data_IF_912500940758
#
_entry.id   IF_912500940758
#
_cell.length_a   1.000
_cell.length_b   1.000
_cell.length_c   1.000
_cell.angle_alpha   90.00
_cell.angle_beta   90.00
_cell.angle_gamma   90.00
#
_symmetry.space_group_name_H-M   'P 1'
#
loop_
_entity.id
_entity.type
_entity.pdbx_description
1 polymer ?
#
# COMPACT_ATOMS: atom_id res chain seq x y z
N UNK A 1 19.14 -9.56 12.22
CA UNK A 1 19.48 -8.46 11.73
C UNK A 1 20.19 -8.13 10.55
N UNK A 2 21.32 -8.65 9.65
CA UNK A 2 21.41 -8.85 8.16
C UNK A 2 21.26 -9.76 7.18
N UNK A 3 20.42 -10.91 7.77
CA UNK A 3 20.34 -11.96 6.92
C UNK A 3 19.47 -11.55 6.07
N UNK A 4 18.88 -10.41 5.71
CA UNK A 4 17.93 -10.21 4.70
C UNK A 4 18.69 -9.10 3.82
N UNK A 5 20.06 -8.67 4.05
CA UNK A 5 20.92 -7.99 3.07
C UNK A 5 21.49 -9.15 2.01
N UNK A 6 21.75 -10.37 2.74
CA UNK A 6 22.27 -11.59 2.00
C UNK A 6 21.44 -12.26 1.12
N UNK A 7 20.15 -12.23 1.38
CA UNK A 7 19.18 -12.88 0.57
C UNK A 7 18.75 -11.71 -0.43
N UNK A 8 19.05 -10.30 -0.70
CA UNK A 8 18.26 -9.38 -1.54
C UNK A 8 20.08 -9.40 -2.22
N UNK A 9 21.16 -9.49 -1.64
CA UNK A 9 21.99 -9.23 -2.54
C UNK A 9 21.86 -10.59 -3.49
N UNK A 10 21.87 -11.59 -3.10
CA UNK A 10 21.64 -12.78 -4.03
C UNK A 10 20.75 -12.83 -4.64
N UNK A 11 19.43 -12.03 -4.76
CA UNK A 11 18.55 -12.02 -5.79
C UNK A 11 18.75 -10.88 -6.87
N UNK A 12 19.91 -9.82 -6.27
CA UNK A 12 20.42 -8.81 -7.17
C UNK A 12 22.02 -9.22 -7.95
N UNK A 13 22.45 -10.15 -7.89
CA UNK A 13 23.81 -10.77 -8.40
C UNK A 13 23.62 -11.77 -9.31
N UNK A 14 22.77 -12.95 -8.89
CA UNK A 14 22.69 -13.70 -9.77
C UNK A 14 21.64 -13.49 -10.87
N UNK A 15 21.77 -14.17 -12.24
CA UNK A 15 21.27 -13.52 -13.36
C UNK A 15 20.13 -15.30 -13.67
N UNK A 16 20.72 -15.83 -13.15
CA UNK A 16 19.90 -17.26 -12.97
C UNK A 16 19.18 -17.26 -12.26
N UNK A 17 17.68 -16.67 -12.46
CA UNK A 17 16.37 -16.88 -11.25
C UNK A 17 15.27 -17.69 -11.43
N UNK A 18 15.81 -18.66 -12.42
CA UNK A 18 14.95 -19.94 -12.56
C UNK A 18 15.63 -20.60 -11.09
N UNK A 19 16.95 -20.83 -11.09
CA UNK A 19 17.86 -21.53 -9.77
C UNK A 19 17.25 -20.75 -8.49
N UNK A 20 17.49 -19.65 -8.36
CA UNK A 20 17.23 -18.67 -7.24
C UNK A 20 15.39 -18.69 -6.53
N UNK A 21 14.81 -18.88 -7.48
CA UNK A 21 13.13 -19.30 -7.38
C UNK A 21 13.27 -21.09 -6.73
N UNK A 22 13.72 -22.11 -7.24
CA UNK A 22 13.55 -23.40 -7.31
C UNK A 22 13.85 -23.68 -5.71
N UNK A 23 15.34 -22.84 -5.65
CA UNK A 23 16.14 -23.27 -4.20
C UNK A 23 15.54 -22.25 -3.15
N UNK A 24 16.25 -21.63 -3.10
CA UNK A 24 16.00 -20.25 -1.97
C UNK A 24 14.51 -19.56 -1.81
N UNK A 25 14.17 -19.02 -2.67
CA UNK A 25 12.68 -18.36 -2.21
C UNK A 25 11.78 -19.56 -2.02
N UNK A 26 11.78 -21.01 -3.00
CA UNK A 26 10.43 -21.70 -2.89
C UNK A 26 10.63 -22.58 -1.58
N UNK A 27 11.92 -22.54 -0.92
CA UNK A 27 11.95 -23.37 0.63
C UNK A 27 11.13 -22.10 1.38
N UNK A 28 12.10 -20.56 1.24
CA UNK A 28 11.41 -20.08 2.14
C UNK A 28 9.92 -19.51 2.01
N UNK A 29 8.97 -19.68 0.66
CA UNK A 29 7.82 -20.10 0.74
C UNK A 29 6.67 -20.95 1.62
N UNK A 30 7.91 -21.97 1.40
CA UNK A 30 7.02 -23.18 1.54
C UNK A 30 6.75 -23.34 3.33
N UNK A 31 8.38 -22.65 4.15
CA UNK A 31 8.54 -22.89 5.42
C UNK A 31 8.19 -21.89 6.12
N UNK A 32 7.87 -20.27 5.64
CA UNK A 32 7.32 -19.02 6.25
C UNK A 32 6.03 -19.14 6.60
N UNK A 33 5.67 -19.14 7.83
CA UNK A 33 3.74 -19.05 7.70
C UNK A 33 3.19 -17.63 7.73
N UNK A 34 2.05 -17.69 7.82
CA UNK A 34 1.45 -16.38 7.69
C UNK A 34 1.87 -15.74 8.94
N UNK A 35 1.70 -15.94 9.96
CA UNK A 35 2.04 -15.46 11.08
C UNK A 35 3.15 -14.51 11.61
N UNK A 36 4.33 -15.23 10.73
CA UNK A 36 5.78 -15.24 10.98
C UNK A 36 6.02 -13.81 9.75
N UNK A 37 5.39 -13.52 8.50
CA UNK A 37 5.41 -12.49 8.05
C UNK A 37 4.47 -11.59 8.61
N UNK A 38 3.58 -11.54 9.04
CA UNK A 38 2.88 -10.50 9.94
C UNK A 38 3.95 -10.07 11.17
N UNK A 39 4.07 -11.29 11.78
CA UNK A 39 4.86 -10.66 13.25
C UNK A 39 6.74 -9.82 12.14
N UNK A 40 6.89 -10.44 10.67
CA UNK A 40 8.02 -9.59 10.52
C UNK A 40 7.64 -8.01 9.69
N UNK A 41 6.53 -7.68 8.90
CA UNK A 41 6.44 -6.38 8.83
C UNK A 41 5.75 -5.50 9.54
N UNK A 42 5.26 -6.25 11.11
CA UNK A 42 5.34 -4.93 11.90
C UNK A 42 6.39 -5.10 12.60
N UNK A 43 7.17 -5.53 12.74
CA UNK A 43 8.43 -5.32 13.57
C UNK A 43 9.04 -4.24 14.03
N UNK A 44 9.23 -3.64 15.33
CA UNK A 44 9.63 -2.39 16.02
C UNK A 44 11.19 -1.96 15.49
N UNK A 45 12.03 -2.93 14.80
CA UNK A 45 12.94 -2.76 14.10
C UNK A 45 13.06 -2.24 12.51
N UNK A 46 11.44 -2.73 11.88
CA UNK A 46 11.43 -2.64 10.45
C UNK A 46 12.52 -3.26 9.54
N UNK A 47 13.63 -4.30 9.97
CA UNK A 47 14.52 -4.59 9.20
C UNK A 47 13.60 -5.65 8.49
N UNK A 48 13.03 -6.73 8.92
CA UNK A 48 12.89 -8.02 8.52
C UNK A 48 11.61 -7.74 7.21
N UNK A 49 10.76 -6.53 7.41
CA UNK A 49 10.08 -6.38 5.77
C UNK A 49 10.96 -5.59 4.94
N UNK A 50 12.10 -5.72 5.36
CA UNK A 50 12.67 -5.07 4.03
C UNK A 50 13.15 -5.67 2.97
N UNK A 51 13.13 -7.29 3.38
CA UNK A 51 12.81 -7.85 1.91
C UNK A 51 11.26 -8.70 0.99
N UNK A 52 10.07 -7.78 1.83
CA UNK A 52 8.68 -7.99 1.11
C UNK A 52 8.66 -6.69 0.55
N UNK A 53 9.28 -5.85 0.94
CA UNK A 53 9.92 -4.18 0.16
C UNK A 53 10.60 -4.53 -0.86
N UNK A 54 11.75 -4.80 -0.91
CA UNK A 54 12.57 -5.57 -1.65
C UNK A 54 11.45 -5.99 -2.90
N UNK A 55 11.10 -7.00 -2.61
CA UNK A 55 10.01 -8.27 -3.56
C UNK A 55 8.63 -6.79 -3.96
N UNK A 56 8.77 -5.99 -3.43
CA UNK A 56 7.10 -5.11 -4.15
C UNK A 56 7.31 -3.95 -4.62
N UNK A 57 8.44 -3.62 -3.88
CA UNK A 57 8.74 -2.21 -4.71
C UNK A 57 9.56 -2.22 -6.04
N UNK A 58 9.47 -0.63 -7.22
CA UNK A 58 9.67 -1.10 -8.56
C UNK A 58 11.73 -0.63 -7.69
N UNK A 59 12.59 -1.01 -8.85
CA UNK A 59 14.10 -0.98 -8.55
C UNK A 59 14.90 0.49 -8.08
N UNK A 60 14.15 1.32 -9.01
CA UNK A 60 14.10 2.93 -8.77
C UNK A 60 14.20 3.48 -7.28
N UNK A 61 13.02 3.32 -6.61
CA UNK A 61 12.53 3.16 -5.23
C UNK A 61 13.34 2.51 -4.36
N UNK A 62 14.04 1.92 -4.47
CA UNK A 62 14.79 1.40 -3.16
C UNK A 62 15.55 2.47 -2.27
N UNK A 63 15.48 3.84 -2.88
CA UNK A 63 15.89 4.95 -1.56
C UNK A 63 15.15 5.04 -0.84
N UNK A 64 13.83 4.63 -1.27
CA UNK A 64 12.74 4.97 0.09
C UNK A 64 12.34 4.28 1.19
N UNK A 65 13.38 2.95 1.19
CA UNK A 65 13.62 1.89 2.10
C UNK A 65 14.95 1.58 2.50
N UNK A 66 16.03 1.76 1.78
CA UNK A 66 17.17 1.25 2.21
C UNK A 66 18.15 2.39 2.34
N UNK A 67 18.94 2.22 3.10
CA UNK A 67 20.15 3.32 3.29
C UNK A 67 20.61 3.08 1.85
N UNK A 68 21.76 4.35 2.02
CA UNK A 68 22.34 4.64 0.75
C UNK A 68 23.54 3.31 0.75
N UNK A 69 24.24 3.01 2.09
CA UNK A 69 25.45 1.76 2.45
C UNK A 69 24.18 0.43 2.27
N UNK A 70 23.33 0.51 2.27
CA UNK A 70 22.61 -0.83 2.53
C UNK A 70 22.31 -1.08 0.26
N UNK A 71 22.16 -0.16 -0.30
CA UNK A 71 22.04 -0.28 -2.03
C UNK A 71 23.30 -0.71 -2.07
N UNK A 72 24.47 0.04 -1.61
CA UNK A 72 25.87 -0.15 -1.89
C UNK A 72 26.32 -1.74 -1.96
N UNK A 73 25.91 -1.96 -0.34
CA UNK A 73 25.99 -3.45 -0.20
C UNK A 73 25.32 -4.57 -1.58
N UNK A 74 23.96 -3.99 -1.65
CA UNK A 74 23.21 -5.03 -2.33
C UNK A 74 23.52 -4.71 -4.18
N UNK A 75 24.38 -3.82 -4.63
CA UNK A 75 24.37 -3.64 -5.72
C UNK A 75 25.64 -4.25 -6.37
N UNK A 76 25.19 -5.03 -7.50
CA UNK A 76 26.24 -6.10 -8.17
C UNK A 76 27.61 -5.04 -8.09
N UNK A 77 28.82 -6.21 -8.51
CA UNK A 77 30.16 -5.40 -8.73
C UNK A 77 29.88 -5.52 -10.71
N UNK A 78 30.64 -4.10 -10.97
CA UNK A 78 30.18 -3.88 -12.18
C UNK A 78 30.66 -5.34 -13.04
N UNK A 79 29.92 -5.91 -14.20
CA UNK A 79 30.31 -6.60 -15.17
C UNK A 79 30.21 -8.08 -14.46
N UNK A 80 29.58 -8.12 -13.23
CA UNK A 80 29.60 -9.68 -13.03
C UNK A 80 27.80 -10.34 -13.05
N UNK A 81 26.93 -9.35 -13.13
CA UNK A 81 25.40 -9.68 -13.63
C UNK A 81 25.28 -8.61 -14.61
N UNK A 82 24.84 -9.60 -15.62
CA UNK A 82 24.74 -9.06 -17.11
C UNK A 82 22.91 -8.50 -17.08
N UNK A 83 22.00 -8.92 -16.55
CA UNK A 83 20.90 -9.16 -16.29
C UNK A 83 20.23 -7.29 -15.66
N UNK A 84 19.32 -6.94 -16.54
CA UNK A 84 18.87 -5.55 -16.08
C UNK A 84 18.06 -5.66 -14.80
N UNK A 85 18.78 -4.86 -13.97
CA UNK A 85 18.23 -5.14 -12.63
C UNK A 85 16.43 -5.23 -12.20
N UNK A 86 16.31 -4.03 -13.04
CA UNK A 86 14.22 -4.41 -12.68
C UNK A 86 13.56 -5.71 -13.73
N UNK A 87 14.53 -6.43 -14.62
CA UNK A 87 13.83 -7.48 -15.17
C UNK A 87 14.15 -8.88 -14.58
N UNK A 88 15.74 -8.79 -14.01
CA UNK A 88 15.52 -9.85 -12.54
C UNK A 88 14.86 -9.56 -11.31
N UNK A 89 14.13 -8.62 -11.29
CA UNK A 89 13.47 -8.26 -9.93
C UNK A 89 11.98 -8.61 -10.38
N UNK A 90 11.54 -8.54 -11.37
CA UNK A 90 10.30 -9.01 -11.87
C UNK A 90 10.02 -10.20 -12.30
N UNK A 91 11.72 -11.28 -12.80
CA UNK A 91 11.07 -12.69 -12.62
C UNK A 91 11.06 -13.39 -11.44
N UNK A 92 11.42 -12.74 -9.86
CA UNK A 92 11.54 -13.65 -8.90
C UNK A 92 10.17 -13.20 -7.86
N UNK A 93 10.02 -11.34 -8.27
CA UNK A 93 9.04 -11.38 -7.01
C UNK A 93 7.66 -12.44 -6.66
N UNK A 94 7.00 -12.98 -8.15
CA UNK A 94 5.81 -13.81 -7.70
C UNK A 94 6.04 -15.21 -6.55
N UNK A 95 7.25 -15.20 -6.23
CA UNK A 95 7.30 -16.49 -5.26
C UNK A 95 6.31 -16.80 -3.92
N UNK A 96 6.67 -15.33 -4.02
CA UNK A 96 5.99 -14.79 -2.42
C UNK A 96 4.92 -14.52 -2.86
N UNK A 97 3.84 -13.90 -3.82
CA UNK A 97 3.02 -13.08 -4.02
C UNK A 97 1.92 -13.89 -3.33
N UNK A 98 1.62 -15.10 -3.52
CA UNK A 98 0.33 -15.43 -2.79
C UNK A 98 0.51 -15.79 -0.67
N UNK A 99 1.81 -15.68 -0.49
CA UNK A 99 1.84 -15.66 1.34
C UNK A 99 1.71 -14.14 1.59
N UNK A 100 2.12 -13.50 0.70
CA UNK A 100 1.86 -12.02 0.72
C UNK A 100 0.60 -11.59 1.00
N UNK A 101 0.02 -11.94 -0.10
CA UNK A 101 -1.43 -11.28 -0.33
C UNK A 101 -2.63 -11.85 0.50
N UNK A 102 -2.30 -13.20 1.08
CA UNK A 102 -2.82 -13.59 1.97
C UNK A 102 -2.90 -13.07 3.62
N UNK A 103 -1.27 -12.81 3.88
CA UNK A 103 -0.98 -11.77 5.15
C UNK A 103 -1.95 -11.11 5.25
N UNK A 104 -2.00 -9.85 4.08
CA UNK A 104 -2.05 -8.59 3.43
C UNK A 104 -3.99 -8.39 4.24
N UNK A 105 -4.80 -9.79 3.11
CA UNK A 105 -6.23 -10.12 3.43
C UNK A 105 -6.70 -10.04 4.96
N UNK A 106 -6.09 -10.93 5.57
CA UNK A 106 -6.52 -11.78 7.02
C UNK A 106 -6.27 -10.39 7.99
N UNK A 107 -5.25 -9.51 8.09
CA UNK A 107 -4.59 -8.90 8.60
C UNK A 107 -4.67 -7.26 8.38
N UNK A 108 -5.52 -6.84 7.28
CA UNK A 108 -5.52 -5.52 6.62
C UNK A 108 -5.57 -4.15 7.80
N UNK A 109 -6.70 -4.66 9.04
CA UNK A 109 -6.98 -3.65 9.65
C UNK A 109 -5.64 -3.39 10.93
N UNK A 110 -5.13 -4.43 11.25
CA UNK A 110 -3.54 -4.51 11.64
C UNK A 110 -2.88 -3.42 10.98
N UNK A 111 -2.35 -4.07 9.86
CA UNK A 111 -1.67 -3.20 8.76
C UNK A 111 -1.62 -1.71 8.43
N UNK A 112 -3.22 -1.78 8.16
CA UNK A 112 -3.51 -0.07 8.07
C UNK A 112 -2.79 0.56 9.13
N UNK A 113 -3.33 0.44 10.02
CA UNK A 113 -3.08 1.11 11.57
C UNK A 113 -1.58 0.98 11.80
N UNK A 114 -0.60 0.19 11.45
CA UNK A 114 0.60 -0.07 11.85
C UNK A 114 1.28 0.68 10.80
N UNK A 115 2.79 2.00 11.25
CA UNK A 115 3.29 2.77 10.36
C UNK A 115 3.95 1.77 9.07
N UNK A 116 4.90 0.54 9.90
CA UNK A 116 5.49 -0.13 8.59
C UNK A 116 4.38 -1.37 7.97
N UNK A 117 3.64 -1.94 8.32
CA UNK A 117 2.76 -3.01 7.58
C UNK A 117 1.97 -1.98 6.71
N UNK A 118 1.73 -0.63 6.85
CA UNK A 118 1.06 0.01 6.22
C UNK A 118 1.46 0.58 4.59
N UNK A 119 3.00 0.15 4.64
CA UNK A 119 3.93 0.46 3.63
C UNK A 119 4.33 -0.98 2.67
N UNK A 120 4.41 -2.30 3.52
CA UNK A 120 3.82 -3.72 2.69
C UNK A 120 2.64 -3.73 2.23
N UNK A 121 1.76 -3.51 2.79
CA UNK A 121 -0.01 -3.31 2.54
C UNK A 121 0.12 -2.77 1.30
N UNK A 122 0.19 -1.62 1.02
CA UNK A 122 0.17 -0.62 -0.09
C UNK A 122 1.06 -1.35 -1.13
N UNK A 123 2.44 -1.48 -0.79
CA UNK A 123 3.10 -2.22 -2.30
C UNK A 123 2.57 -3.64 -2.49
N UNK A 124 1.90 -4.40 -2.06
CA UNK A 124 1.30 -5.49 -2.47
C UNK A 124 0.31 -4.96 -3.03
N UNK A 125 -0.46 -4.64 -2.88
CA UNK A 125 -2.06 -3.70 -3.47
C UNK A 125 -1.18 -2.90 -5.05
N UNK A 126 -0.33 -2.40 -4.94
CA UNK A 126 -0.06 -1.98 -6.26
C UNK A 126 0.76 -2.14 -6.91
N UNK A 127 1.69 -3.51 -6.66
CA UNK A 127 2.25 -4.54 -7.30
C UNK A 127 1.59 -5.48 -8.13
N UNK A 128 1.16 -6.36 -7.61
CA UNK A 128 0.21 -7.20 -7.56
C UNK A 128 -1.77 -6.86 -7.23
N UNK A 129 -2.34 -5.72 -8.09
CA UNK A 129 -3.38 -5.49 -7.95
C UNK A 129 -4.60 -6.67 -8.31
N UNK A 130 -5.11 -6.82 -6.56
CA UNK A 130 -5.51 -8.24 -6.08
C UNK A 130 -7.31 -7.49 -5.89
N UNK A 131 -8.24 -7.81 -6.77
CA UNK A 131 -9.61 -8.00 -6.06
C UNK A 131 -10.10 -7.81 -4.61
N UNK A 132 -9.51 -9.52 -3.96
CA UNK A 132 -9.94 -10.10 -3.17
C UNK A 132 -9.16 -9.12 -2.13
N UNK A 133 -7.82 -8.47 -2.21
CA UNK A 133 -7.38 -7.61 -1.15
C UNK A 133 -8.03 -5.85 -1.06
N UNK A 134 -8.54 -5.52 -2.34
CA UNK A 134 -9.31 -4.62 -2.10
C UNK A 134 -10.63 -4.23 -1.61
N UNK A 135 -11.26 -5.58 -1.86
CA UNK A 135 -12.30 -6.47 -0.69
C UNK A 135 -12.19 -6.45 0.93
N UNK A 136 -11.15 -7.17 1.10
CA UNK A 136 -10.40 -6.92 2.34
C UNK A 136 -10.38 -5.59 3.16
N UNK A 137 -10.04 -4.79 2.27
CA UNK A 137 -9.58 -3.36 2.56
C UNK A 137 -10.80 -2.79 2.74
N UNK A 138 -12.09 -2.66 1.89
CA UNK A 138 -13.38 -2.24 2.17
C UNK A 138 -14.17 -2.96 3.28
N UNK A 139 -14.00 -4.35 3.64
CA UNK A 139 -14.68 -4.65 4.62
C UNK A 139 -13.76 -4.63 5.73
N UNK A 140 -12.35 -4.14 6.17
CA UNK A 140 -12.17 -3.48 7.43
C UNK A 140 -12.76 -2.22 7.79
N UNK A 141 -12.62 -1.28 6.51
CA UNK A 141 -13.27 -0.03 6.69
C UNK A 141 -14.85 -0.38 7.30
N UNK A 142 -15.33 -1.11 6.62
CA UNK A 142 -16.93 -1.07 7.01
C UNK A 142 -16.87 -1.47 8.27
N UNK A 143 -15.88 -2.78 8.29
CA UNK A 143 -16.19 -2.95 10.45
C UNK A 143 -15.72 -2.14 11.02
N UNK A 144 -14.75 -1.24 10.74
CA UNK A 144 -14.00 -0.43 11.69
C UNK A 144 -13.66 0.87 11.42
N UNK A 145 -14.87 1.55 10.81
CA UNK A 145 -14.58 2.82 9.79
C UNK A 145 -14.08 3.87 10.91
N UNK A 146 -14.92 4.29 11.73
CA UNK A 146 -13.93 4.86 12.51
C UNK A 146 -12.43 5.02 13.14
N UNK A 147 -12.33 3.47 13.22
CA UNK A 147 -11.24 3.33 14.27
C UNK A 147 -10.38 3.18 13.31
N UNK A 148 -10.15 3.06 11.63
CA UNK A 148 -9.17 3.07 10.56
C UNK A 148 -9.00 4.50 10.12
N UNK A 149 -10.47 5.25 10.16
CA UNK A 149 -10.35 6.72 9.12
C UNK A 149 -9.79 7.67 10.29
N UNK A 150 -10.09 7.78 11.61
CA UNK A 150 -9.88 8.62 12.33
C UNK A 150 -8.00 8.22 12.92
N UNK A 151 -7.78 7.36 12.73
CA UNK A 151 -6.48 6.57 13.12
C UNK A 151 -5.29 7.84 12.18
N UNK A 152 -4.42 7.69 12.86
CA UNK A 152 -3.39 8.50 12.25
C UNK A 152 -2.65 8.07 10.98
N UNK A 153 -2.16 6.72 11.36
CA UNK A 153 -2.01 6.06 10.16
C UNK A 153 -3.11 6.01 9.33
N UNK A 154 -3.81 4.92 10.01
CA UNK A 154 -4.92 4.13 9.28
C UNK A 154 -5.67 5.34 8.15
N UNK A 155 -5.84 6.75 8.06
CA UNK A 155 -6.57 7.52 6.94
C UNK A 155 -5.53 7.56 5.99
N UNK A 156 -4.02 7.74 6.33
CA UNK A 156 -3.17 7.70 5.27
C UNK A 156 -2.87 6.72 4.27
N UNK A 157 -3.00 5.39 4.88
CA UNK A 157 -3.22 4.08 4.07
C UNK A 157 -3.94 3.65 3.83
N UNK A 158 -5.59 4.61 3.80
CA UNK A 158 -6.90 4.17 2.68
C UNK A 158 -6.79 5.55 2.02
N UNK A 159 -6.27 6.92 2.17
CA UNK A 159 -5.79 7.70 1.36
C UNK A 159 -5.05 6.97 0.30
N UNK A 160 -4.08 6.81 0.46
CA UNK A 160 -2.75 6.00 -0.35
C UNK A 160 -3.39 5.29 -1.16
N UNK A 161 -3.95 4.14 -0.54
CA UNK A 161 -5.03 3.59 -1.77
C UNK A 161 -5.72 3.53 -2.50
N UNK A 162 -6.40 4.67 -2.27
CA UNK A 162 -7.43 5.19 -3.45
C UNK A 162 -6.57 6.21 -4.12
N UNK A 163 -5.21 6.42 -4.02
CA UNK A 163 -4.44 6.82 -4.96
C UNK A 163 -4.28 6.30 -5.88
N UNK A 164 -3.48 5.13 -5.37
CA UNK A 164 -2.91 4.04 -6.10
C UNK A 164 -3.84 3.43 -6.50
N UNK A 165 -5.58 2.95 -7.39
CA UNK A 165 -6.31 2.80 -7.55
C UNK A 165 -6.74 3.79 -8.75
N UNK A 166 -6.82 5.05 -8.07
CA UNK A 166 -6.68 6.20 -9.36
C UNK A 166 -5.76 6.00 -10.26
N UNK A 167 -4.42 5.68 -9.69
CA UNK A 167 -3.22 5.81 -10.80
C UNK A 167 -3.32 4.94 -11.91
N UNK A 168 -4.16 3.48 -11.45
CA UNK A 168 -4.81 2.25 -12.40
C UNK A 168 -4.89 2.94 -13.81
N UNK A 169 -4.47 1.48 -14.95
CA UNK A 169 -5.38 2.46 -16.41
C UNK A 169 -6.48 1.66 -16.46
N UNK A 170 -7.08 0.54 -15.76
CA UNK A 170 -8.41 0.50 -15.53
C UNK A 170 -9.15 0.89 -14.33
N UNK A 171 -8.79 2.24 -13.44
CA UNK A 171 -9.67 2.87 -12.44
C UNK A 171 -10.98 2.41 -12.67
N UNK A 172 -11.37 3.05 -13.67
CA UNK A 172 -12.90 3.02 -14.04
C UNK A 172 -13.92 1.79 -14.57
N UNK A 173 -12.98 0.65 -15.22
CA UNK A 173 -13.88 -0.43 -15.09
C UNK A 173 -13.68 -1.14 -13.86
N UNK A 174 -12.46 -1.54 -12.78
CA UNK A 174 -12.39 -2.27 -11.78
C UNK A 174 -12.08 -1.46 -10.47
N UNK A 175 -13.54 -0.65 -9.97
CA UNK A 175 -13.87 0.28 -8.68
C UNK A 175 -14.15 0.33 -7.07
N UNK A 176 -14.08 -1.02 -7.30
CA UNK A 176 -14.29 -1.82 -5.68
C UNK A 176 -14.12 -0.99 -4.79
N UNK A 177 -12.86 -0.63 -4.54
CA UNK A 177 -12.21 0.07 -3.69
C UNK A 177 -12.88 1.33 -3.47
N UNK A 178 -12.82 2.46 -4.61
CA UNK A 178 -13.37 3.75 -3.98
C UNK A 178 -14.60 3.81 -3.98
N UNK A 179 -15.49 3.35 -4.86
CA UNK A 179 -16.79 3.09 -5.17
C UNK A 179 -17.07 2.36 -3.61
N UNK A 180 -17.09 1.57 -3.47
CA UNK A 180 -16.71 0.72 -2.04
C UNK A 180 -17.14 1.87 -0.71
N UNK A 181 -15.89 2.20 -0.74
CA UNK A 181 -15.36 3.30 0.55
C UNK A 181 -16.50 4.78 0.09
N UNK A 182 -16.64 5.08 -0.74
CA UNK A 182 -17.67 6.17 -0.81
C UNK A 182 -19.10 5.94 -0.56
N UNK A 183 -19.82 4.71 -0.92
CA UNK A 183 -20.98 3.99 -0.12
C UNK A 183 -20.64 4.02 1.07
N UNK A 184 -19.82 3.88 1.98
CA UNK A 184 -20.03 3.37 2.98
C UNK A 184 -19.39 5.42 4.13
N UNK A 185 -18.81 6.08 3.47
CA UNK A 185 -19.27 7.56 4.13
C UNK A 185 -19.73 8.04 3.63
N UNK A 186 -20.29 7.85 2.53
CA UNK A 186 -21.68 9.17 2.11
C UNK A 186 -22.97 9.06 3.17
N UNK A 187 -23.10 8.42 3.72
CA UNK A 187 -24.86 8.62 4.80
C UNK A 187 -23.90 9.64 5.76
N UNK A 188 -22.47 9.79 6.71
CA UNK A 188 -22.51 10.13 7.24
C UNK A 188 -21.50 11.81 7.14
N UNK A 189 -21.70 11.99 5.44
CA UNK A 189 -20.73 13.32 5.43
C UNK A 189 -20.31 14.54 6.55
N UNK A 190 -21.72 15.18 6.99
CA UNK A 190 -21.14 15.77 7.85
C UNK A 190 -20.16 15.71 9.10
N UNK A 191 -20.13 14.36 9.56
CA UNK A 191 -19.28 13.99 10.26
C UNK A 191 -17.86 13.92 10.40
N UNK A 192 -17.88 13.40 8.85
CA UNK A 192 -16.68 13.40 7.78
C UNK A 192 -15.80 14.49 7.80
N UNK A 193 -16.71 15.86 7.18
CA UNK A 193 -16.17 16.63 6.48
C UNK A 193 -15.27 17.24 7.72
N UNK A 194 -16.01 17.74 9.06
CA UNK A 194 -15.97 17.97 10.42
C UNK A 194 -14.47 16.94 11.02
N UNK A 195 -13.92 15.98 10.83
CA UNK A 195 -12.48 15.23 11.40
C UNK A 195 -11.56 15.87 10.16
N UNK A 196 -10.75 16.34 10.27
CA UNK A 196 -9.40 16.63 9.51
C UNK A 196 -8.81 15.49 8.70
N UNK A 197 -8.63 14.21 9.63
CA UNK A 197 -8.16 13.23 8.93
C UNK A 197 -8.90 12.62 7.56
N UNK A 198 -10.74 12.23 8.24
CA UNK A 198 -11.19 11.58 6.80
C UNK A 198 -11.73 12.63 5.73
N UNK A 199 -11.56 14.02 6.27
CA UNK A 199 -11.40 14.66 5.07
C UNK A 199 -10.05 14.67 3.75
N UNK A 200 -9.37 14.34 4.50
CA UNK A 200 -8.11 14.07 3.86
C UNK A 200 -8.28 12.63 2.66
N UNK A 201 -9.01 11.73 3.03
CA UNK A 201 -9.96 10.64 2.30
C UNK A 201 -10.83 11.03 1.38
N UNK A 202 -11.96 11.88 1.57
CA UNK A 202 -12.92 12.81 1.06
C UNK A 202 -12.33 13.77 -0.38
N UNK A 203 -10.99 13.71 0.33
CA UNK A 203 -10.42 14.84 -0.72
C UNK A 203 -9.29 13.71 -1.82
N UNK A 204 -9.17 12.96 -1.81
CA UNK A 204 -8.62 11.70 -2.52
C UNK A 204 -9.98 11.00 -3.27
N UNK A 205 -11.10 10.56 -2.34
CA UNK A 205 -12.52 10.45 -3.20
C UNK A 205 -12.70 11.11 -4.35
N UNK A 206 -12.72 12.70 -4.32
CA UNK A 206 -13.26 13.75 -4.87
C UNK A 206 -12.53 13.89 -5.77
N UNK A 207 -11.25 13.42 -5.87
CA UNK A 207 -10.07 13.49 -6.95
C UNK A 207 -10.13 12.03 -7.91
N UNK A 208 -11.11 10.88 -7.46
CA UNK A 208 -10.83 9.72 -7.75
C UNK A 208 -12.26 9.86 -9.16
N UNK A 209 -11.60 9.33 -10.57
CA UNK A 209 -11.98 9.40 -11.79
C UNK A 209 -13.63 8.88 -11.85
N UNK A 210 -14.13 7.42 -10.88
CA UNK A 210 -15.02 7.10 -10.38
C UNK A 210 -16.32 7.90 -9.57
N UNK A 211 -15.43 8.54 -8.41
CA UNK A 211 -16.08 9.05 -7.03
C UNK A 211 -16.18 10.56 -7.51
N UNK A 212 -15.43 10.97 -8.24
CA UNK A 212 -15.54 12.99 -7.98
C UNK A 212 -16.98 13.58 -8.49
N UNK A 213 -17.64 12.95 -9.53
CA UNK A 213 -19.09 13.70 -9.36
C UNK A 213 -20.09 13.57 -8.88
N UNK A 214 -20.12 12.42 -7.82
CA UNK A 214 -20.98 12.55 -6.27
C UNK A 214 -20.41 12.70 -5.17
N UNK A 215 -19.21 12.58 -5.01
CA UNK A 215 -18.31 13.42 -4.03
C UNK A 215 -18.65 14.75 -3.76
N UNK A 216 -18.34 15.19 -5.02
CA UNK A 216 -18.41 16.85 -5.60
C UNK A 216 -19.94 16.98 -5.11
N UNK A 217 -20.91 16.83 -5.79
CA UNK A 217 -22.18 16.61 -5.38
C UNK A 217 -22.88 17.21 -3.99
N UNK A 218 -22.42 15.70 -3.19
CA UNK A 218 -22.69 16.11 -1.78
C UNK A 218 -22.16 16.40 -1.00
N UNK A 219 -20.72 16.92 -1.77
CA UNK A 219 -19.79 18.14 -0.69
C UNK A 219 -20.64 19.14 -1.00
N UNK A 220 -21.06 20.13 -2.13
CA UNK A 220 -22.07 20.87 -2.36
C UNK A 220 -23.26 20.77 -1.56
N UNK A 221 -24.02 20.00 -1.19
CA UNK A 221 -25.14 19.58 -0.33
C UNK A 221 -24.88 20.02 1.02
N UNK A 222 -23.92 19.96 1.71
CA UNK A 222 -23.09 20.31 2.77
C UNK A 222 -22.10 21.55 2.82
N UNK A 223 -21.68 22.52 1.78
CA UNK A 223 -21.24 23.37 1.70
C UNK A 223 -21.14 24.02 3.21
N UNK A 224 -22.39 24.18 3.91
CA UNK A 224 -21.91 25.30 5.28
C UNK A 224 -21.47 23.97 6.23
N UNK A 225 -21.30 22.82 6.28
CA UNK A 225 -19.94 22.30 7.13
C UNK A 225 -18.79 22.75 6.83
N UNK A 226 -18.43 23.09 5.66
CA UNK A 226 -17.46 22.64 4.91
C UNK A 226 -16.94 24.17 5.17
N UNK A 227 -18.03 25.65 5.49
CA UNK A 227 -17.66 26.95 5.83
C UNK A 227 -17.38 26.43 7.30
N UNK A 228 -17.90 25.83 8.10
CA UNK A 228 -17.58 25.51 9.61
C UNK A 228 -16.36 25.38 9.85
N UNK A 229 -15.59 24.21 9.23
CA UNK A 229 -14.45 23.61 9.09
C UNK A 229 -13.69 24.45 8.35
N UNK A 230 -13.75 25.38 7.54
CA UNK A 230 -12.73 25.94 6.63
C UNK A 230 -11.11 26.24 7.28
N UNK A 231 -11.40 25.49 8.59
CA UNK A 231 -9.93 26.06 9.03
C UNK A 231 -9.39 24.87 8.97
N UNK A 232 -9.84 23.68 8.65
CA UNK A 232 -9.26 22.48 8.70
C UNK A 232 -8.14 22.40 7.26
N UNK A 233 -7.32 21.99 7.50
CA UNK A 233 -5.77 21.80 6.23
C UNK A 233 -6.65 20.79 4.78
N UNK A 234 -7.34 19.79 5.25
CA UNK A 234 -8.05 18.75 4.40
C UNK A 234 -9.27 19.78 4.01
N UNK A 235 -9.57 20.37 4.30
CA UNK A 235 -11.00 21.30 3.82
C UNK A 235 -10.61 22.25 2.95
N UNK A 236 -9.40 22.96 3.49
CA UNK A 236 -8.88 24.12 2.54
C UNK A 236 -8.87 23.65 1.10
N UNK A 237 -7.80 22.18 1.34
CA UNK A 237 -8.13 22.22 0.01
C UNK A 237 -9.80 21.63 -0.72
N UNK A 238 -10.17 20.58 0.00
CA UNK A 238 -11.49 20.45 -1.05
C UNK A 238 -11.91 21.73 -1.43
N UNK A 239 -12.38 22.49 -0.65
CA UNK A 239 -12.84 24.12 -0.90
C UNK A 239 -12.49 24.71 -2.24
N UNK A 240 -10.87 24.35 -2.54
CA UNK A 240 -10.38 24.87 -3.43
C UNK A 240 -10.32 24.63 -5.49
N UNK A 241 -11.12 23.21 -4.80
CA UNK A 241 -11.28 22.29 -5.76
C UNK A 241 -12.76 22.07 -6.49
N UNK A 242 -13.84 22.44 -5.26
CA UNK A 242 -14.83 22.84 -5.42
C UNK A 242 -15.31 23.89 -6.22
#
# INVERSE_FOLDING_TARGET
EYGYLTIITALNVVDDTVTLKKSLLSELAKEITEEEIFASVTDPSGICRKLYLYLTIPYEHMRRYFSKDEIELMTPVKGTSKKDPEMRKNEINGVLKENLESCCIENVVQLAKDKKGSDVLLNVLNRWWNVDLCKAITNAVESEMQNILEHPTGQVTIKRALVLDKERKDSEKDNVLADTIWKLMKPDMKKWISINRCAFVLNALLEHPCTSKDVKQSLKENETVLKENKELAAVKIIMKVL
#
